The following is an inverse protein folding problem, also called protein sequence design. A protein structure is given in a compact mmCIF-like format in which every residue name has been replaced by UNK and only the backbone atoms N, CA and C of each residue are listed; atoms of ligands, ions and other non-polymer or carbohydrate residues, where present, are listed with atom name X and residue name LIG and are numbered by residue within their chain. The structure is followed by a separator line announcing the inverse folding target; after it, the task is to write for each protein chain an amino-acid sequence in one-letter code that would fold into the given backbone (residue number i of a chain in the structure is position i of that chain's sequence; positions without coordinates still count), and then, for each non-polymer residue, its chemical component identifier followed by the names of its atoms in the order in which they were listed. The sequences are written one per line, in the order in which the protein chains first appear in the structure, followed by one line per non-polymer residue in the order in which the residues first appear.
data_IF_376760163128
#
_entry.id   IF_376760163128
#
_cell.length_a   1.000
_cell.length_b   1.000
_cell.length_c   1.000
_cell.angle_alpha   90.00
_cell.angle_beta   90.00
_cell.angle_gamma   90.00
#
_symmetry.space_group_name_H-M   'P 1'
#
loop_
_entity.id
_entity.type
_entity.pdbx_description
1 polymer ?
#
# COMPACT_ATOMS: atom_id res chain seq x y z
N UNK A 1 -12.65 -3.96 -5.14
CA UNK A 1 -12.10 -2.40 -5.84
C UNK A 1 -11.69 -1.13 -4.71
N UNK A 2 -10.31 -1.21 -5.47
CA UNK A 2 -9.36 -0.05 -4.90
C UNK A 2 -9.17 0.88 -5.78
N UNK A 3 -9.72 2.19 -4.70
CA UNK A 3 -10.03 3.92 -5.42
C UNK A 3 -8.46 4.19 -4.68
N UNK A 4 -8.31 5.05 -5.12
CA UNK A 4 -6.99 6.05 -5.25
C UNK A 4 -7.36 7.10 -5.35
N UNK A 5 -7.67 8.36 -3.90
CA UNK A 5 -7.61 9.01 -3.94
C UNK A 5 -6.26 10.18 -3.47
N UNK A 6 -5.75 11.05 -4.04
CA UNK A 6 -4.34 11.80 -4.13
C UNK A 6 -4.67 12.65 -4.86
N UNK A 7 -3.41 13.61 -4.26
CA UNK A 7 -3.04 14.94 -4.64
C UNK A 7 -4.32 15.69 -4.67
N UNK A 8 -4.48 16.89 -5.97
CA UNK A 8 -5.50 18.05 -6.10
C UNK A 8 -6.03 17.89 -7.52
N UNK A 9 -7.21 18.27 -7.11
CA UNK A 9 -8.10 18.50 -8.15
C UNK A 9 -8.70 19.90 -8.85
N UNK A 10 -9.09 20.34 -10.37
CA UNK A 10 -9.89 21.65 -10.44
C UNK A 10 -11.08 21.09 -10.29
N UNK A 11 -12.11 22.03 -9.26
CA UNK A 11 -13.52 22.25 -9.24
C UNK A 11 -13.05 23.53 -9.55
N UNK A 12 -14.45 23.96 -10.54
CA UNK A 12 -14.53 25.27 -11.07
C UNK A 12 -13.17 26.60 -11.17
N UNK A 13 -12.41 25.79 -11.59
CA UNK A 13 -10.92 26.93 -11.64
C UNK A 13 -10.03 27.02 -10.31
N UNK A 14 -10.59 26.03 -9.61
CA UNK A 14 -10.08 26.27 -8.11
C UNK A 14 -9.90 24.99 -7.89
N UNK A 15 -8.40 25.25 -7.00
CA UNK A 15 -7.67 23.51 -7.00
C UNK A 15 -7.92 23.10 -5.48
N UNK A 16 -8.91 21.93 -5.22
CA UNK A 16 -9.17 21.40 -4.10
C UNK A 16 -8.79 20.06 -4.55
N UNK A 17 -8.16 19.77 -2.82
CA UNK A 17 -8.17 18.48 -2.49
C UNK A 17 -8.88 17.52 -2.61
N UNK A 18 -7.83 16.06 -3.98
CA UNK A 18 -8.96 14.96 -4.38
C UNK A 18 -9.02 13.95 -3.50
N UNK A 19 -10.25 14.50 -2.71
CA UNK A 19 -11.04 13.50 -1.52
C UNK A 19 -11.94 12.06 -2.41
N UNK A 20 -12.24 11.02 -1.71
CA UNK A 20 -13.07 10.65 -1.76
C UNK A 20 -14.67 11.59 -1.54
N UNK A 21 -16.13 10.43 -2.51
CA UNK A 21 -17.09 11.31 -2.31
C UNK A 21 -17.79 11.28 -0.37
N UNK A 22 -18.22 12.44 -0.50
CA UNK A 22 -18.52 12.83 0.55
C UNK A 22 -19.87 11.53 1.88
N UNK A 23 -20.23 11.43 1.15
CA UNK A 23 -21.32 10.00 1.49
C UNK A 23 -20.16 8.53 2.45
N UNK A 24 -18.67 8.51 1.66
CA UNK A 24 -18.03 7.67 1.98
C UNK A 24 -17.35 8.22 3.65
N UNK A 25 -17.26 9.42 3.65
CA UNK A 25 -17.06 9.70 4.81
C UNK A 25 -17.65 10.45 5.92
N UNK A 26 -18.77 10.14 5.72
CA UNK A 26 -19.78 10.33 6.92
C UNK A 26 -19.89 9.23 7.74
N UNK A 27 -20.04 9.41 9.36
CA UNK A 27 -19.83 9.08 10.07
C UNK A 27 -18.71 8.10 10.14
N UNK A 28 -17.45 8.52 9.76
CA UNK A 28 -15.97 7.96 9.93
C UNK A 28 -15.50 7.97 11.63
N UNK A 29 -16.22 9.02 12.20
CA UNK A 29 -15.71 9.77 13.68
C UNK A 29 -15.69 8.92 14.15
N UNK A 30 -14.61 8.40 14.90
CA UNK A 30 -13.97 8.02 16.34
C UNK A 30 -13.71 8.97 17.07
N UNK A 31 -14.10 8.71 18.86
CA UNK A 31 -14.44 9.50 19.58
C UNK A 31 -13.34 10.74 19.99
N UNK A 32 -12.50 11.03 19.18
CA UNK A 32 -11.60 12.02 19.20
C UNK A 32 -11.53 13.11 18.94
N UNK A 33 -12.35 13.68 18.11
CA UNK A 33 -12.63 15.20 17.26
C UNK A 33 -14.45 16.19 17.67
N UNK A 34 -13.57 16.69 18.64
CA UNK A 34 -14.62 17.98 19.21
C UNK A 34 -15.21 18.58 17.67
N UNK A 35 -14.00 18.66 16.84
CA UNK A 35 -14.86 19.15 15.40
C UNK A 35 -15.37 18.19 14.34
N UNK A 36 -16.82 18.15 14.60
CA UNK A 36 -17.87 17.20 13.90
C UNK A 36 -16.83 17.43 12.30
N UNK A 37 -17.43 16.56 11.53
CA UNK A 37 -16.95 16.32 9.99
C UNK A 37 -15.57 16.96 9.46
N UNK A 38 -14.51 16.13 9.72
CA UNK A 38 -13.32 16.22 8.96
C UNK A 38 -13.07 14.70 8.41
N UNK A 39 -12.62 14.15 7.45
CA UNK A 39 -11.95 12.81 7.03
C UNK A 39 -10.34 13.27 7.56
N UNK A 40 -9.30 12.70 7.73
CA UNK A 40 -7.97 13.35 8.14
C UNK A 40 -7.74 13.25 6.99
N UNK A 41 -5.88 13.73 7.22
CA UNK A 41 -5.74 14.02 6.09
C UNK A 41 -5.03 13.38 5.04
N UNK A 42 -4.40 12.18 5.75
CA UNK A 42 -4.61 10.87 5.33
C UNK A 42 -5.27 9.74 5.76
N UNK A 43 -5.98 8.34 5.32
CA UNK A 43 -6.36 7.68 6.03
C UNK A 43 -6.92 6.14 4.97
N UNK A 44 -7.02 5.27 5.49
CA UNK A 44 -7.72 3.86 4.97
C UNK A 44 -9.20 3.60 4.96
N UNK A 45 -10.08 3.29 4.03
CA UNK A 45 -11.09 2.87 3.97
C UNK A 45 -11.29 1.64 3.72
N UNK A 46 -11.46 0.73 4.07
CA UNK A 46 -12.04 -0.74 4.04
C UNK A 46 -13.87 -0.83 4.10
N UNK A 47 -14.50 -0.95 3.16
CA UNK A 47 -15.78 -0.79 2.77
C UNK A 47 -16.55 -2.63 2.59
N UNK A 48 -16.77 -3.61 3.52
CA UNK A 48 -17.15 -4.77 3.58
C UNK A 48 -18.94 -4.71 3.55
N UNK A 49 -19.05 -6.08 3.34
CA UNK A 49 -20.61 -6.43 3.19
C UNK A 49 -21.70 -6.05 4.59
N UNK A 50 -20.98 -5.67 5.98
CA UNK A 50 -21.52 -5.66 7.02
C UNK A 50 -21.29 -4.63 7.38
N UNK A 51 -20.41 -3.28 7.18
CA UNK A 51 -19.68 -2.15 7.90
C UNK A 51 -18.64 -1.73 6.92
N UNK A 52 -17.47 -0.60 7.74
CA UNK A 52 -16.53 -0.02 7.28
C UNK A 52 -15.78 -0.36 7.98
N UNK A 53 -14.50 -0.82 7.87
CA UNK A 53 -13.17 -0.58 8.62
C UNK A 53 -12.40 0.91 8.47
N UNK A 54 -11.87 1.48 9.56
CA UNK A 54 -11.36 2.70 8.93
C UNK A 54 -9.97 2.81 10.10
N UNK A 55 -8.73 3.43 9.11
CA UNK A 55 -7.62 3.93 9.97
C UNK A 55 -7.79 5.56 9.28
N UNK A 56 -6.84 6.04 10.45
CA UNK A 56 -7.15 7.48 10.74
C UNK A 56 -5.87 8.14 10.06
N UNK A 57 -4.54 6.91 9.25
CA UNK A 57 -3.76 7.39 8.66
C UNK A 57 -3.80 6.17 7.82
N UNK A 58 -2.78 6.98 6.93
CA UNK A 58 -1.98 5.54 5.54
C UNK A 58 -1.15 4.64 6.31
N UNK A 59 -0.88 4.88 7.44
CA UNK A 59 0.22 3.71 8.01
C UNK A 59 -0.94 2.64 9.17
N UNK A 60 -2.22 2.76 9.01
CA UNK A 60 -2.97 1.68 9.78
C UNK A 60 -2.48 1.24 10.93
N UNK A 61 -2.04 2.63 11.90
CA UNK A 61 -2.04 2.61 13.29
C UNK A 61 -2.97 2.31 14.46
N UNK A 62 -4.38 3.07 13.70
CA UNK A 62 -5.63 3.05 14.21
C UNK A 62 -6.62 1.96 13.50
N UNK A 63 -7.45 0.89 13.41
CA UNK A 63 -8.42 0.57 13.15
C UNK A 63 -9.54 0.76 14.16
N UNK A 64 -10.60 1.10 13.37
CA UNK A 64 -11.99 1.98 13.70
C UNK A 64 -12.97 0.54 12.52
N UNK A 65 -13.73 -0.18 13.26
CA UNK A 65 -15.09 -0.76 12.96
C UNK A 65 -16.15 0.14 12.70
N UNK A 66 -16.95 0.24 11.74
CA UNK A 66 -18.47 1.23 11.66
C UNK A 66 -19.60 0.56 11.15
N UNK A 67 -20.71 0.90 11.63
CA UNK A 67 -20.78 1.97 12.85
C UNK A 67 -20.39 1.45 14.27
N UNK A 68 -19.39 1.86 15.22
CA UNK A 68 -19.47 1.28 16.15
C UNK A 68 -20.39 0.26 17.30
N UNK A 69 -21.41 0.53 17.67
CA UNK A 69 -22.75 -0.02 17.37
C UNK A 69 -22.52 -1.46 17.50
N UNK A 70 -22.76 -1.68 15.88
CA UNK A 70 -22.51 -2.88 15.43
C UNK A 70 -21.54 -4.10 15.78
N UNK A 71 -20.46 -3.34 16.47
CA UNK A 71 -19.25 -3.94 16.43
C UNK A 71 -18.75 -4.11 18.32
N UNK A 72 -19.66 -3.38 19.04
CA UNK A 72 -19.04 -3.22 20.85
C UNK A 72 -18.46 -4.63 21.43
N UNK A 73 -18.40 -5.49 20.86
CA UNK A 73 -18.37 -7.06 21.48
C UNK A 73 -17.67 -8.21 20.39
N UNK A 74 -16.90 -7.38 19.46
CA UNK A 74 -16.17 -7.68 18.20
C UNK A 74 -14.60 -8.05 18.74
N UNK A 75 -14.17 -9.12 19.49
CA UNK A 75 -12.79 -9.79 19.49
C UNK A 75 -11.97 -9.85 17.86
N UNK A 76 -11.28 -9.29 18.37
CA UNK A 76 -10.24 -9.01 16.79
C UNK A 76 -9.89 -10.79 16.83
N UNK A 77 -9.05 -10.60 15.49
CA UNK A 77 -8.28 -12.11 15.09
C UNK A 77 -7.17 -12.42 16.13
N UNK A 78 -6.73 -13.69 16.73
CA UNK A 78 -5.73 -13.90 17.53
C UNK A 78 -4.66 -12.80 17.25
N UNK A 79 -3.40 -12.71 18.10
CA UNK A 79 -2.20 -12.00 17.83
C UNK A 79 -1.48 -13.30 17.14
N UNK A 80 -1.13 -13.92 15.63
CA UNK A 80 -0.05 -14.94 15.41
C UNK A 80 1.02 -13.91 15.28
N UNK A 81 1.49 -12.22 14.94
CA UNK A 81 2.61 -12.12 14.36
C UNK A 81 3.40 -11.24 15.96
N UNK A 82 4.41 -11.53 16.28
CA UNK A 82 4.78 -10.81 17.11
C UNK A 82 5.24 -8.72 16.87
N UNK A 83 4.69 -8.37 17.72
CA UNK A 83 5.13 -7.21 17.33
C UNK A 83 6.41 -6.48 17.51
N UNK A 84 6.84 -5.17 16.84
CA UNK A 84 7.63 -4.58 16.21
C UNK A 84 8.05 -3.65 17.49
N UNK A 85 9.43 -4.25 18.09
CA UNK A 85 10.18 -3.24 18.79
C UNK A 85 10.74 -2.06 18.03
N UNK A 86 10.24 -2.05 17.08
CA UNK A 86 10.74 -0.33 16.11
C UNK A 86 11.39 -0.91 15.17
N UNK A 87 11.38 -0.28 14.13
CA UNK A 87 12.32 -1.38 13.11
C UNK A 87 14.16 -1.10 12.81
N UNK A 88 14.65 0.15 14.02
CA UNK A 88 16.19 0.65 14.43
C UNK A 88 16.67 -0.83 15.23
N UNK A 89 15.77 -0.70 16.76
CA UNK A 89 15.80 -1.92 17.27
C UNK A 89 15.79 -3.49 16.58
N UNK A 90 15.23 -3.36 15.39
CA UNK A 90 15.29 -4.77 15.13
C UNK A 90 16.89 -5.09 13.96
N UNK A 91 16.75 -4.17 13.41
CA UNK A 91 18.02 -4.28 12.82
C UNK A 91 19.42 -3.81 14.11
N UNK A 92 19.62 -3.61 14.94
CA UNK A 92 20.26 -3.76 15.49
C UNK A 92 20.54 -5.21 16.14
N UNK A 93 19.75 -5.79 16.69
CA UNK A 93 19.53 -6.79 17.02
C UNK A 93 19.87 -8.06 16.01
N UNK A 94 19.27 -7.91 15.15
CA UNK A 94 19.48 -9.01 13.91
C UNK A 94 20.94 -9.13 13.70
N UNK A 95 21.98 -7.64 13.76
CA UNK A 95 23.39 -7.78 13.74
C UNK A 95 24.13 -8.24 14.60
N UNK A 96 23.24 -7.96 15.80
CA UNK A 96 24.14 -8.90 17.04
C UNK A 96 23.74 -10.80 17.11
N UNK A 97 23.05 -11.19 16.05
CA UNK A 97 22.96 -12.74 16.16
C UNK A 97 21.59 -13.05 16.28
N UNK A 98 20.66 -11.79 16.83
CA UNK A 98 18.94 -11.96 16.93
C UNK A 98 18.41 -12.23 15.38
N UNK A 99 17.19 -12.83 15.35
CA UNK A 99 16.31 -13.18 14.58
C UNK A 99 16.01 -11.88 13.43
N UNK A 100 15.67 -12.64 12.73
CA UNK A 100 15.58 -11.83 11.00
C UNK A 100 14.66 -10.54 11.42
N UNK A 101 15.26 -9.17 10.39
CA UNK A 101 14.21 -8.44 10.77
C UNK A 101 12.70 -8.54 9.86
N UNK A 102 11.97 -8.05 10.20
CA UNK A 102 10.31 -8.35 10.14
C UNK A 102 10.14 -7.70 8.24
N UNK A 103 10.94 -7.04 8.10
CA UNK A 103 10.99 -5.44 6.61
C UNK A 103 12.56 -6.38 6.11
N UNK A 104 12.77 -7.82 5.73
CA UNK A 104 14.08 -7.91 5.54
C UNK A 104 13.90 -7.52 3.60
N UNK A 105 15.29 -7.86 2.87
CA UNK A 105 15.40 -7.18 1.55
C UNK A 105 14.35 -8.63 0.86
N UNK A 106 14.79 -9.78 1.11
CA UNK A 106 14.20 -10.71 -0.01
C UNK A 106 13.46 -11.67 0.05
N UNK A 107 12.55 -11.12 1.73
CA UNK A 107 11.14 -11.43 1.84
C UNK A 107 10.38 -10.56 1.94
N UNK A 108 10.62 -9.58 1.87
CA UNK A 108 9.43 -7.85 1.73
C UNK A 108 10.47 -6.70 0.82
N UNK A 109 11.49 -6.44 1.01
CA UNK A 109 11.99 -5.32 0.22
C UNK A 109 12.06 -5.40 -0.96
N UNK A 110 12.19 -6.67 -1.82
CA UNK A 110 12.33 -6.77 -3.13
C UNK A 110 10.79 -7.15 -3.47
N UNK A 111 9.71 -7.84 -2.87
CA UNK A 111 8.34 -7.58 -3.36
C UNK A 111 7.94 -6.48 -3.26
N UNK A 112 8.21 -5.34 -2.80
CA UNK A 112 7.90 -4.09 -2.63
C UNK A 112 8.38 -3.15 -3.65
N UNK A 113 9.60 -3.43 -3.72
CA UNK A 113 10.28 -2.71 -4.72
C UNK A 113 9.86 -3.00 -6.66
N UNK A 114 9.09 -4.17 -6.36
CA UNK A 114 9.04 -5.05 -7.60
C UNK A 114 7.21 -4.51 -7.59
N UNK A 115 6.39 -4.19 -6.82
CA UNK A 115 5.08 -2.97 -7.15
C UNK A 115 5.69 -2.00 -7.47
N UNK A 116 6.75 -1.12 -6.67
CA UNK A 116 7.15 0.04 -7.04
C UNK A 116 7.31 0.10 -8.43
N UNK A 117 8.28 -0.40 -8.77
CA UNK A 117 8.73 -0.94 -10.21
C UNK A 117 7.61 -0.86 -11.15
N UNK A 118 6.85 -1.33 -11.03
CA UNK A 118 5.62 -1.85 -12.48
C UNK A 118 4.50 -0.82 -11.98
N UNK A 119 4.64 0.22 -11.24
CA UNK A 119 3.93 1.64 -11.30
C UNK A 119 4.60 2.30 -12.35
N UNK A 120 6.19 2.41 -12.36
CA UNK A 120 6.72 3.11 -13.03
C UNK A 120 6.50 2.84 -14.86
N UNK A 121 6.97 1.09 -14.78
CA UNK A 121 6.03 0.57 -16.27
C UNK A 121 4.64 0.82 -16.29
N UNK A 122 3.35 0.85 -15.65
CA UNK A 122 2.27 1.20 -16.01
C UNK A 122 2.19 2.72 -16.28
N UNK A 123 3.28 3.44 -15.64
CA UNK A 123 3.16 5.43 -16.27
C UNK A 123 3.53 4.93 -17.83
N UNK A 124 4.75 4.65 -17.85
CA UNK A 124 5.07 4.35 -19.72
C UNK A 124 4.17 4.18 -20.57
N UNK A 125 3.13 3.01 -20.15
CA UNK A 125 2.01 2.76 -20.99
C UNK A 125 0.68 2.76 -20.84
N UNK A 126 0.57 4.19 -20.79
CA UNK A 126 -1.04 4.80 -20.57
C UNK A 126 -2.22 4.34 -21.19
N UNK A 127 -2.98 4.16 -20.48
CA UNK A 127 -4.15 3.33 -21.10
C UNK A 127 -3.77 1.86 -21.00
N UNK A 128 -3.09 1.35 -20.74
CA UNK A 128 -3.06 -0.21 -21.05
C UNK A 128 -2.91 -0.84 -19.88
N UNK A 129 -3.98 -2.00 -19.36
CA UNK A 129 -4.04 -2.60 -18.16
C UNK A 129 -2.89 -3.95 -18.53
N UNK A 130 -2.15 -3.92 -17.02
CA UNK A 130 -1.50 -4.76 -17.24
C UNK A 130 -1.43 -6.37 -16.26
N UNK A 131 -1.47 -6.74 -16.91
CA UNK A 131 -1.37 -8.18 -15.94
C UNK A 131 -0.19 -9.16 -15.53
N UNK A 132 0.17 -9.47 -14.56
CA UNK A 132 1.39 -9.32 -14.08
C UNK A 132 1.44 -11.02 -13.08
N UNK A 133 2.58 -11.54 -13.62
CA UNK A 133 3.16 -12.16 -13.37
C UNK A 133 4.95 -12.29 -12.47
N UNK A 134 4.52 -12.47 -11.22
CA UNK A 134 5.72 -11.75 -10.24
C UNK A 134 6.43 -12.78 -10.13
N UNK A 135 5.99 -14.51 -9.86
CA UNK A 135 7.12 -15.02 -9.82
C UNK A 135 7.69 -15.51 -10.62
N UNK A 136 7.66 -15.52 -12.23
CA UNK A 136 8.03 -15.60 -13.73
C UNK A 136 8.78 -14.00 -14.20
N UNK A 137 8.12 -13.21 -13.47
CA UNK A 137 8.75 -11.58 -14.12
C UNK A 137 8.62 -11.24 -15.42
N UNK A 138 6.71 -11.35 -15.43
CA UNK A 138 6.38 -11.40 -16.85
C UNK A 138 5.11 -10.82 -17.10
N UNK A 139 4.60 -10.09 -17.89
CA UNK A 139 3.44 -9.69 -18.17
C UNK A 139 2.22 -10.79 -19.21
N UNK A 140 1.02 -10.96 -18.88
CA UNK A 140 0.67 -11.80 -19.73
C UNK A 140 -0.19 -11.54 -20.77
N UNK A 141 -0.19 -9.91 -20.84
CA UNK A 141 -1.73 -9.65 -21.33
C UNK A 141 -0.95 -7.85 -22.33
N UNK A 142 0.57 -7.99 -21.69
CA UNK A 142 1.20 -6.67 -22.74
C UNK A 142 2.73 -7.10 -22.53
N UNK A 143 3.01 -7.77 -24.01
CA UNK A 143 4.23 -7.53 -24.57
C UNK A 143 5.20 -6.40 -24.52
N UNK A 144 4.73 -4.98 -25.08
CA UNK A 144 5.05 -3.93 -25.18
C UNK A 144 6.46 -3.43 -23.32
N UNK A 145 5.44 -4.24 -22.57
CA UNK A 145 5.87 -4.11 -21.71
C UNK A 145 7.30 -4.76 -21.16
N UNK A 146 7.23 -5.97 -21.42
CA UNK A 146 8.50 -6.94 -21.13
C UNK A 146 9.63 -6.19 -21.57
N UNK A 147 10.33 -5.41 -22.21
CA UNK A 147 11.69 -4.87 -22.30
C UNK A 147 11.87 -3.66 -21.64
N UNK A 148 10.92 -2.84 -20.59
CA UNK A 148 10.70 -2.05 -19.59
C UNK A 148 10.96 -3.15 -18.09
N UNK A 149 10.71 -4.21 -17.81
CA UNK A 149 11.13 -4.82 -17.21
C UNK A 149 12.32 -5.72 -17.12
N UNK A 150 12.83 -6.00 -18.38
CA UNK A 150 14.16 -7.01 -18.61
C UNK A 150 15.02 -6.10 -20.06
N UNK A 151 15.54 -4.77 -19.68
CA UNK A 151 16.04 -3.93 -20.12
C UNK A 151 16.97 -4.98 -21.19
N UNK A 152 17.85 -4.75 -22.39
CA UNK A 152 18.32 -5.49 -22.60
C UNK A 152 19.81 -4.56 -22.36
N UNK A 153 20.71 -4.60 -21.80
CA UNK A 153 22.16 -4.14 -21.16
C UNK A 153 22.58 -4.11 -22.56
N UNK A 154 23.63 -2.77 -22.84
CA UNK A 154 24.52 -2.97 -24.03
C UNK A 154 25.86 -3.66 -23.86
N UNK A 155 26.45 -4.52 -25.00
CA UNK A 155 27.49 -5.36 -24.77
C UNK A 155 28.30 -4.82 -23.94
N UNK A 156 29.33 -5.45 -23.09
CA UNK A 156 30.41 -4.73 -22.05
C UNK A 156 29.80 -4.88 -20.70
N UNK A 157 28.66 -4.61 -20.25
CA UNK A 157 28.26 -4.66 -18.86
C UNK A 157 27.25 -5.89 -18.41
N UNK A 158 29.19 -6.61 -18.30
CA UNK A 158 28.12 -8.24 -17.92
C UNK A 158 28.51 -7.98 -16.39
N UNK A 159 27.44 -8.55 -15.54
CA UNK A 159 27.59 -8.74 -13.47
C UNK A 159 27.61 -9.77 -14.06
N UNK A 160 29.15 -10.42 -13.65
CA UNK A 160 29.74 -11.55 -13.35
C UNK A 160 28.53 -12.26 -11.75
N UNK A 161 28.11 -13.49 -13.00
CA UNK A 161 27.38 -14.59 -12.10
C UNK A 161 26.23 -14.62 -11.57
N UNK A 162 25.49 -13.35 -12.28
CA UNK A 162 24.01 -13.44 -12.64
C UNK A 162 23.83 -13.54 -13.93
N UNK A 163 23.30 -15.09 -14.10
CA UNK A 163 22.10 -15.17 -15.31
C UNK A 163 20.98 -14.11 -15.29
N UNK A 164 20.81 -13.25 -16.00
CA UNK A 164 19.83 -12.07 -16.62
C UNK A 164 18.88 -12.93 -17.23
#
# INVERSE_FOLDING_TARGET
KVFWYDGKKRVNGQEAQNLPPRDLLDNLGGAETKSKKRAFASGILLIGAKGKLYSTDDYGNKWTLLPEKDFENFEGPPETIPRSPGHFKEWVDACKGGPKTMSDFAGRGGLLAEVVALGCVAERLPGKKIEWDGKRMVTKNCPEAQPLIRPEFPKGWILDGVKI
#
